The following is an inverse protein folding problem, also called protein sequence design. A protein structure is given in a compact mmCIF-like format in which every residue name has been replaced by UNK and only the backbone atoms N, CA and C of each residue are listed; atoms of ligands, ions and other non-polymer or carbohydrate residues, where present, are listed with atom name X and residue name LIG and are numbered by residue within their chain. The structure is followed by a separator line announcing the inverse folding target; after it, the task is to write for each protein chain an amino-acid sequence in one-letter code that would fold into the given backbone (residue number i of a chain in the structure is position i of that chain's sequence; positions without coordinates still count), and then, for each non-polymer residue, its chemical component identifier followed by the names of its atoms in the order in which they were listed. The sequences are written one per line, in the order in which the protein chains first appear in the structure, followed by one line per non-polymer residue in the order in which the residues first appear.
data_IF_241609790488
#
_entry.id   IF_241609790488
#
_cell.length_a   1.000
_cell.length_b   1.000
_cell.length_c   1.000
_cell.angle_alpha   90.00
_cell.angle_beta   90.00
_cell.angle_gamma   90.00
#
_symmetry.space_group_name_H-M   'P 1'
#
loop_
_entity.id
_entity.type
_entity.pdbx_description
1 polymer ?
#
# COMPACT_ATOMS: atom_id res chain seq x y z
N UNK A 1 6.07 3.92 -14.28
CA UNK A 1 4.56 3.52 -13.84
C UNK A 1 3.93 3.48 -12.35
N UNK A 2 3.27 3.83 -11.55
CA UNK A 2 2.53 3.30 -10.72
C UNK A 2 2.47 1.70 -11.22
N UNK A 3 2.29 1.54 -9.51
CA UNK A 3 1.55 0.13 -9.87
C UNK A 3 0.33 -0.11 -9.97
N UNK A 4 -0.26 -1.02 -10.49
CA UNK A 4 -1.92 -0.78 -10.42
C UNK A 4 -2.28 -1.02 -8.71
N UNK A 5 -1.51 -1.60 -7.99
CA UNK A 5 -2.56 -1.43 -6.30
C UNK A 5 -1.80 0.18 -5.90
N UNK A 6 -0.79 0.75 -6.43
CA UNK A 6 -0.44 2.21 -6.23
C UNK A 6 -1.82 2.89 -6.51
N UNK A 7 -2.44 2.98 -7.74
CA UNK A 7 -3.22 3.09 -8.08
C UNK A 7 -4.79 3.49 -7.76
N UNK A 8 -4.92 2.13 -7.53
CA UNK A 8 -6.05 1.50 -6.34
C UNK A 8 -6.25 2.27 -5.35
N UNK A 9 -4.88 2.03 -4.38
CA UNK A 9 -5.19 3.16 -3.36
C UNK A 9 -5.12 4.92 -3.36
N UNK A 10 -4.69 5.35 -4.10
CA UNK A 10 -4.81 6.81 -4.79
C UNK A 10 -6.21 7.15 -5.03
N UNK A 11 -7.04 6.18 -5.70
CA UNK A 11 -8.80 6.16 -5.74
C UNK A 11 -9.12 5.70 -4.57
N UNK A 12 -9.00 4.86 -3.56
CA UNK A 12 -9.45 4.54 -2.10
C UNK A 12 -9.02 5.71 -1.12
N UNK A 13 -7.80 6.60 -1.43
CA UNK A 13 -7.61 7.67 -0.51
C UNK A 13 -8.84 8.89 -0.67
N UNK A 14 -8.89 9.16 -2.30
CA UNK A 14 -9.96 10.28 -2.83
C UNK A 14 -11.09 9.65 -2.59
N UNK A 15 -12.01 8.25 -2.54
CA UNK A 15 -13.19 8.02 -1.87
C UNK A 15 -13.28 8.11 -0.86
N UNK A 16 -12.08 8.08 0.12
CA UNK A 16 -12.19 8.22 1.79
C UNK A 16 -12.20 9.87 1.87
N UNK A 17 -11.97 10.90 1.54
CA UNK A 17 -11.87 11.81 1.49
C UNK A 17 -13.25 12.62 1.11
N UNK A 18 -14.11 12.03 -0.38
CA UNK A 18 -15.43 12.10 -0.54
C UNK A 18 -16.10 11.19 0.75
N UNK A 19 -15.83 10.67 1.25
CA UNK A 19 -16.95 9.76 2.15
C UNK A 19 -16.49 10.98 3.67
N UNK A 20 -16.08 11.09 3.71
CA UNK A 20 -15.59 11.86 5.42
C UNK A 20 -16.11 12.93 4.68
N UNK A 21 -16.31 14.00 3.94
CA UNK A 21 -16.90 15.16 3.42
C UNK A 21 -18.90 14.73 3.53
N UNK A 22 -19.23 13.88 2.48
CA UNK A 22 -20.54 13.83 3.09
C UNK A 22 -21.56 12.87 4.02
N UNK A 23 -20.10 11.96 4.61
CA UNK A 23 -20.82 11.35 5.99
C UNK A 23 -20.36 11.44 7.19
N UNK A 24 -19.24 11.82 7.05
CA UNK A 24 -18.26 12.38 8.58
C UNK A 24 -17.53 10.87 8.78
N UNK A 25 -16.88 11.43 10.19
CA UNK A 25 -15.33 10.65 10.23
C UNK A 25 -15.85 9.61 11.26
N UNK A 26 -17.44 9.20 11.65
CA UNK A 26 -18.41 7.94 12.69
C UNK A 26 -18.94 7.30 12.03
N UNK A 27 -19.30 7.65 10.15
CA UNK A 27 -19.80 6.82 9.21
C UNK A 27 -19.28 5.54 8.65
N UNK A 28 -20.27 4.21 8.85
CA UNK A 28 -19.77 3.13 8.54
C UNK A 28 -19.15 3.31 7.02
N UNK A 29 -19.64 3.81 6.01
CA UNK A 29 -18.85 4.40 5.05
C UNK A 29 -17.68 4.86 5.27
N UNK A 30 -17.42 5.76 6.03
CA UNK A 30 -15.80 6.58 6.01
C UNK A 30 -15.15 5.43 6.65
N UNK A 31 -15.30 4.64 7.53
CA UNK A 31 -14.94 3.82 8.19
C UNK A 31 -13.90 2.78 7.62
N UNK A 32 -14.67 2.44 6.53
CA UNK A 32 -14.60 1.03 5.60
C UNK A 32 -13.71 0.99 5.11
N UNK A 33 -13.90 2.71 4.08
CA UNK A 33 -13.35 2.55 3.12
C UNK A 33 -11.94 2.65 3.58
N UNK A 34 -11.96 3.59 5.54
CA UNK A 34 -10.84 3.64 6.09
C UNK A 34 -10.06 2.35 5.86
N UNK A 35 -10.36 1.65 6.56
CA UNK A 35 -9.70 0.10 6.90
C UNK A 35 -8.88 -0.73 5.66
N UNK A 36 -10.06 -0.33 4.42
CA UNK A 36 -9.41 -0.53 2.97
C UNK A 36 -7.83 -0.03 2.86
N UNK A 37 -8.46 1.48 2.93
CA UNK A 37 -6.95 2.31 3.22
C UNK A 37 -5.79 1.73 3.78
N UNK A 38 -5.90 1.44 5.00
CA UNK A 38 -4.67 1.15 5.62
C UNK A 38 -4.32 -0.37 5.35
N UNK A 39 -5.09 -1.30 4.92
CA UNK A 39 -4.68 -2.42 4.73
C UNK A 39 -3.78 -2.62 3.57
N UNK A 40 -4.27 -1.75 2.91
CA UNK A 40 -3.82 -2.08 1.17
C UNK A 40 -2.16 -1.19 1.08
N UNK A 41 -2.43 0.17 2.10
CA UNK A 41 -0.79 1.01 2.36
C UNK A 41 -0.45 -0.55 3.24
N UNK A 42 -0.43 -1.14 4.15
CA UNK A 42 0.29 -1.53 5.00
C UNK A 42 0.95 -3.30 3.86
N UNK A 43 -0.20 -3.79 3.16
CA UNK A 43 0.45 -5.04 2.00
C UNK A 43 1.56 -4.24 1.05
N UNK A 44 1.42 -2.94 0.43
CA UNK A 44 2.26 -2.21 -0.42
C UNK A 44 3.70 -1.62 0.63
N UNK A 45 3.59 -1.39 1.47
CA UNK A 45 4.66 -1.51 2.47
C UNK A 45 5.50 -2.79 2.68
N UNK A 46 4.36 -3.67 3.00
CA UNK A 46 4.83 -5.53 3.10
C UNK A 46 6.16 -5.81 1.84
N UNK A 47 5.15 -5.68 0.49
CA UNK A 47 5.26 -5.94 -0.59
C UNK A 47 6.88 -5.42 -1.09
N UNK A 48 6.99 -4.03 -0.74
CA UNK A 48 8.31 -3.51 -1.14
C UNK A 48 9.52 -3.74 0.17
N UNK A 49 9.29 -4.08 1.25
CA UNK A 49 9.68 -4.66 2.01
C UNK A 49 10.88 -6.09 1.88
N UNK A 50 9.98 -6.73 1.09
CA UNK A 50 10.06 -8.27 1.07
C UNK A 50 10.68 -8.46 -0.45
N UNK A 51 10.75 -7.44 -1.22
CA UNK A 51 11.60 -7.30 -2.45
C UNK A 51 12.30 -6.81 -2.26
N UNK A 52 12.94 -5.57 -1.05
CA UNK A 52 14.46 -5.07 -0.87
C UNK A 52 14.77 -6.33 -0.03
N UNK A 53 14.15 -7.15 0.51
CA UNK A 53 14.74 -8.73 0.95
C UNK A 53 16.04 -9.89 -0.42
N UNK A 54 14.97 -9.87 -1.01
CA UNK A 54 15.40 -10.64 -1.86
C UNK A 54 16.65 -10.09 -2.57
N UNK A 55 16.76 -8.75 -3.15
CA UNK A 55 17.29 -7.92 -3.85
C UNK A 55 19.13 -8.02 -3.06
N UNK A 56 19.12 -8.39 -2.14
CA UNK A 56 20.15 -8.23 -0.77
C UNK A 56 20.85 -9.28 -0.77
N UNK A 57 19.83 -10.43 -0.99
CA UNK A 57 20.41 -11.82 -0.86
C UNK A 57 21.11 -12.77 -2.36
N UNK A 58 20.83 -11.83 -3.36
CA UNK A 58 21.76 -12.20 -5.19
C UNK A 58 22.63 -11.48 -4.77
N UNK A 59 23.01 -9.72 -4.34
CA UNK A 59 23.65 -9.52 -4.50
C UNK A 59 25.55 -9.72 -3.36
N UNK A 60 24.84 -10.59 -2.29
CA UNK A 60 25.63 -11.41 -1.44
C UNK A 60 26.46 -12.39 -1.75
N UNK A 61 25.66 -13.64 -2.78
CA UNK A 61 25.81 -14.50 -3.06
C UNK A 61 27.27 -14.41 -4.98
N UNK A 62 26.55 -13.03 -5.63
CA UNK A 62 27.78 -13.22 -6.76
C UNK A 62 28.98 -12.48 -5.75
N UNK A 63 29.35 -12.11 -4.74
CA UNK A 63 30.14 -11.45 -4.55
C UNK A 63 31.28 -12.75 -3.74
N UNK A 64 30.87 -13.89 -3.42
CA UNK A 64 31.18 -14.69 -2.89
C UNK A 64 32.22 -15.93 -4.10
N UNK A 65 31.76 -15.77 -5.55
CA UNK A 65 32.46 -16.33 -6.55
C UNK A 65 33.24 -15.50 -7.49
N UNK A 66 33.41 -14.51 -6.93
CA UNK A 66 34.43 -13.83 -7.73
C UNK A 66 35.65 -13.30 -6.92
#
# INVERSE_FOLDING_TARGET
MPTQQEDLLLCLQSSLRNALATFGPTSTQYLNIKYMVDELTTKIALDRLSLSSETRRQEDEVKKEA
#
